data_IF_635542029027
#
_entry.id   IF_635542029027
#
_cell.length_a   1.000
_cell.length_b   1.000
_cell.length_c   1.000
_cell.angle_alpha   90.00
_cell.angle_beta   90.00
_cell.angle_gamma   90.00
#
_symmetry.space_group_name_H-M   'P 1'
#
loop_
_entity.id
_entity.type
_entity.pdbx_description
1 polymer ?
#
# COMPACT_ATOMS: atom_id res chain seq x y z
N UNK A 1 -10.16 -1.73 3.96
CA UNK A 1 -9.30 -2.33 4.65
C UNK A 1 -10.31 -4.10 5.67
N UNK A 2 -9.18 -4.70 5.94
CA UNK A 2 -9.81 -6.23 6.20
C UNK A 2 -9.63 -6.43 7.37
N UNK A 3 -10.25 -7.25 8.56
CA UNK A 3 -9.62 -7.55 9.88
C UNK A 3 -9.79 -9.04 9.73
N UNK A 4 -8.46 -9.27 10.32
CA UNK A 4 -8.03 -10.94 10.80
C UNK A 4 -7.62 -11.34 11.94
N UNK A 5 -7.92 -11.34 13.16
CA UNK A 5 -7.71 -11.67 14.17
C UNK A 5 -7.31 -10.17 14.76
N UNK A 6 -6.25 -10.30 15.57
CA UNK A 6 -5.31 -8.83 16.17
C UNK A 6 -4.80 -8.14 14.88
N UNK A 7 -5.21 -8.29 13.91
CA UNK A 7 -4.59 -7.66 12.51
C UNK A 7 -5.53 -7.09 11.61
N UNK A 8 -5.14 -6.21 10.73
CA UNK A 8 -5.81 -5.14 10.35
C UNK A 8 -4.82 -5.74 9.04
N UNK A 9 -5.39 -5.43 7.68
CA UNK A 9 -5.33 -5.93 6.38
C UNK A 9 -4.98 -4.99 5.19
N UNK A 10 -4.31 -4.07 4.04
CA UNK A 10 -4.85 -3.36 3.08
C UNK A 10 -4.18 -4.52 2.15
N UNK A 11 -4.50 -4.85 0.79
CA UNK A 11 -4.33 -5.51 -0.11
C UNK A 11 -4.91 -4.63 -1.48
N UNK A 12 -3.93 -4.50 -2.28
CA UNK A 12 -3.91 -3.49 -3.51
C UNK A 12 -3.15 -4.54 -4.51
N UNK A 13 -3.62 -4.37 -5.74
CA UNK A 13 -3.05 -5.11 -7.18
C UNK A 13 -2.42 -3.59 -7.88
N UNK A 14 -1.05 -3.99 -7.69
CA UNK A 14 -0.03 -3.02 -8.37
C UNK A 14 0.92 -3.82 -9.27
N UNK A 15 0.46 -5.32 -10.01
CA UNK A 15 1.13 -5.58 -10.86
C UNK A 15 1.77 -5.14 -12.35
N UNK A 16 0.83 -3.91 -12.32
CA UNK A 16 1.26 -3.09 -13.62
C UNK A 16 2.36 -2.65 -13.43
N UNK A 17 2.80 -1.92 -12.31
CA UNK A 17 4.13 -1.21 -11.86
C UNK A 17 5.34 -1.91 -11.28
N UNK A 18 6.38 -1.40 -11.02
CA UNK A 18 7.42 -2.06 -10.80
C UNK A 18 7.70 -1.61 -9.32
N UNK A 19 8.71 -2.72 -8.13
CA UNK A 19 8.64 -2.22 -7.54
C UNK A 19 9.31 -0.38 -6.25
N UNK A 20 10.44 -0.14 -7.62
CA UNK A 20 10.61 1.17 -7.18
C UNK A 20 9.52 2.48 -7.20
N UNK A 21 8.69 2.46 -8.44
CA UNK A 21 7.47 2.84 -8.80
C UNK A 21 6.35 3.06 -7.85
N UNK A 22 6.53 1.89 -6.77
CA UNK A 22 5.68 2.07 -5.71
C UNK A 22 6.19 2.97 -4.51
N UNK A 23 5.13 3.58 -4.32
CA UNK A 23 5.28 4.38 -2.70
C UNK A 23 3.57 4.14 -2.01
N UNK A 24 4.69 3.74 -0.64
CA UNK A 24 3.68 3.48 0.17
C UNK A 24 3.63 4.46 1.92
N UNK A 25 2.97 5.75 1.45
CA UNK A 25 2.79 5.99 2.93
C UNK A 25 2.10 6.08 4.00
N UNK A 26 2.55 5.89 4.99
CA UNK A 26 1.67 5.95 6.52
C UNK A 26 1.57 7.13 7.59
N UNK A 27 0.34 7.50 7.52
CA UNK A 27 0.74 8.94 9.07
C UNK A 27 -0.77 8.96 9.54
N UNK A 28 -1.32 9.10 10.86
CA UNK A 28 -2.21 9.07 11.42
C UNK A 28 -3.35 7.69 10.65
N UNK A 29 -3.10 6.97 10.86
CA UNK A 29 -3.83 5.49 10.37
C UNK A 29 -4.20 5.53 8.80
N UNK A 30 -3.89 6.88 8.26
CA UNK A 30 -4.04 6.99 7.31
C UNK A 30 -2.87 6.20 6.07
N UNK A 31 -3.62 5.28 5.19
CA UNK A 31 -2.32 4.54 3.81
C UNK A 31 -2.65 5.34 3.22
N UNK A 32 -1.76 5.64 2.08
CA UNK A 32 -1.67 6.23 0.81
C UNK A 32 -0.70 5.41 0.37
N UNK A 33 -1.23 4.49 -1.10
CA UNK A 33 -0.56 3.99 -2.13
C UNK A 33 -0.38 4.72 -3.55
N UNK A 34 0.37 4.87 -4.24
CA UNK A 34 0.33 5.40 -4.90
C UNK A 34 2.05 4.97 -5.86
N UNK A 35 1.63 5.14 -7.20
CA UNK A 35 2.57 4.53 -8.24
C UNK A 35 2.31 5.14 -9.54
N UNK A 36 3.86 5.60 -10.48
CA UNK A 36 3.43 6.24 -11.38
C UNK A 36 4.42 5.16 -12.32
N UNK A 37 4.35 5.14 -13.78
CA UNK A 37 5.12 4.40 -14.80
C UNK A 37 5.35 5.45 -15.77
N UNK A 38 6.67 5.62 -16.03
CA UNK A 38 7.13 6.50 -17.12
C UNK A 38 8.03 5.79 -18.30
N UNK A 39 6.98 6.10 -19.15
CA UNK A 39 8.27 5.96 -20.19
C UNK A 39 9.69 6.17 -20.70
N UNK A 40 10.44 5.84 -21.56
CA UNK A 40 11.66 6.08 -21.91
C UNK A 40 11.93 7.58 -22.19
N UNK A 41 10.62 8.29 -22.86
CA UNK A 41 10.69 9.44 -23.14
C UNK A 41 9.95 10.76 -22.18
N UNK A 42 10.24 10.20 -20.79
CA UNK A 42 9.79 10.53 -19.29
C UNK A 42 7.94 11.32 -19.03
N UNK A 43 7.40 10.64 -20.30
CA UNK A 43 6.17 10.68 -20.25
C UNK A 43 5.18 9.62 -19.48
N UNK A 44 4.52 9.83 -18.42
CA UNK A 44 4.18 9.53 -17.34
C UNK A 44 3.00 9.09 -18.48
N UNK A 45 2.59 7.49 -18.27
CA UNK A 45 2.00 6.37 -19.18
C UNK A 45 0.53 5.72 -18.49
N UNK A 46 1.17 5.18 -17.12
CA UNK A 46 0.25 4.79 -16.15
C UNK A 46 -0.07 5.64 -14.30
N UNK A 47 -0.83 5.54 -13.94
CA UNK A 47 -1.26 6.33 -12.32
C UNK A 47 -1.91 5.32 -11.77
N UNK A 48 -1.54 4.94 -10.43
CA UNK A 48 -2.15 4.28 -9.50
C UNK A 48 -2.41 5.21 -8.11
N UNK A 49 -3.49 5.22 -7.53
CA UNK A 49 -3.63 6.27 -6.60
C UNK A 49 -4.75 5.10 -5.30
N UNK A 50 -4.38 4.65 -4.20
CA UNK A 50 -5.28 3.68 -3.31
C UNK A 50 -4.98 4.89 -2.03
N UNK A 51 -6.09 5.42 -1.59
CA UNK A 51 -5.97 5.96 0.05
C UNK A 51 -6.75 4.78 0.95
N UNK A 52 -6.85 4.76 1.52
CA UNK A 52 -7.94 4.41 3.00
C UNK A 52 -7.30 4.42 4.39
N UNK A 53 -7.68 4.60 5.25
CA UNK A 53 -8.06 4.67 6.63
C UNK A 53 -7.90 3.28 7.26
N UNK A 54 -6.96 3.16 8.02
CA UNK A 54 -6.67 1.85 9.05
C UNK A 54 -7.98 2.33 10.22
N UNK A 55 -8.19 1.44 11.11
CA UNK A 55 -8.87 1.75 12.03
C UNK A 55 -7.76 2.17 13.37
N UNK A 56 -8.88 3.23 14.05
CA UNK A 56 -8.29 4.20 15.20
C UNK A 56 -7.45 3.63 16.62
N UNK A 57 -7.77 2.10 16.68
CA UNK A 57 -7.28 1.40 17.29
C UNK A 57 -6.46 0.33 17.08
N UNK A 58 -5.11 1.13 15.86
CA UNK A 58 -4.55 0.75 15.03
C UNK A 58 -3.12 1.18 15.86
N UNK A 59 -1.87 0.03 15.91
CA UNK A 59 -0.49 -0.11 16.44
C UNK A 59 -0.10 1.00 15.43
N UNK A 60 0.51 2.17 15.12
CA UNK A 60 0.87 2.71 13.78
C UNK A 60 2.75 2.10 13.42
N UNK A 61 3.41 1.65 15.07
CA UNK A 61 3.93 1.14 14.85
C UNK A 61 4.52 -0.11 14.10
N UNK A 62 3.57 -1.15 14.39
CA UNK A 62 3.28 -2.46 14.10
C UNK A 62 2.99 -2.57 11.91
N UNK A 63 3.32 -1.41 11.60
CA UNK A 63 2.64 -1.33 10.14
C UNK A 63 4.04 -1.86 9.01
N UNK A 64 3.71 -2.78 8.37
CA UNK A 64 4.39 -3.46 7.81
C UNK A 64 3.81 -3.31 6.14
N UNK A 65 5.03 -3.68 5.30
CA UNK A 65 4.30 -3.95 3.91
C UNK A 65 4.97 -4.67 3.00
N UNK A 66 4.14 -5.41 2.18
CA UNK A 66 5.18 -6.97 1.76
C UNK A 66 4.75 -6.86 0.15
N UNK A 67 5.27 -6.71 -0.93
CA UNK A 67 4.75 -7.04 -2.14
C UNK A 67 5.58 -8.26 -2.84
N UNK A 68 4.04 -9.21 -3.30
CA UNK A 68 4.33 -10.54 -3.85
C UNK A 68 4.79 -10.52 -4.86
N UNK A 69 5.93 -11.65 -5.72
CA UNK A 69 5.69 -12.13 -6.54
C UNK A 69 4.67 -11.63 -7.94
N UNK A 70 3.35 -11.67 -7.40
CA UNK A 70 2.56 -11.81 -8.41
C UNK A 70 2.17 -10.05 -8.22
N UNK A 71 3.09 -9.45 -7.74
CA UNK A 71 2.32 -7.92 -8.19
C UNK A 71 1.38 -7.52 -6.35
N UNK A 72 0.86 -7.96 -5.77
CA UNK A 72 0.37 -7.83 -4.75
C UNK A 72 0.81 -7.29 -3.68
N UNK A 73 0.58 -6.18 -3.66
CA UNK A 73 1.18 -5.21 -2.34
C UNK A 73 0.16 -4.98 -0.82
N UNK A 74 0.56 -5.96 0.08
CA UNK A 74 -0.42 -6.08 0.90
C UNK A 74 0.74 -5.58 2.49
N UNK A 75 -0.51 -4.18 2.76
CA UNK A 75 0.42 -4.11 4.14
C UNK A 75 -0.64 -4.38 5.27
N UNK A 76 0.05 -4.88 6.14
CA UNK A 76 -0.76 -5.38 7.49
C UNK A 76 0.02 -4.29 8.77
N UNK A 77 -1.46 -4.05 9.83
CA UNK A 77 -0.82 -3.59 11.03
C UNK A 77 -1.56 -4.06 12.19
N UNK A 78 -1.40 -4.57 13.59
CA UNK A 78 -2.10 -5.18 14.47
C UNK A 78 -2.81 -3.98 14.94
N UNK A 79 -3.78 -4.58 15.53
CA UNK A 79 -4.68 -4.16 16.76
C UNK A 79 -4.14 -3.60 17.76
N UNK A 80 -4.44 -2.61 18.48
CA UNK A 80 -3.80 -2.41 19.94
C UNK A 80 -4.65 -2.98 20.73
#
# INVERSE_FOLDING_TARGET
VRAQGDTYQVVADVSQFEPPDIVVTTSNCHVAIQAEKVAEDGTVCDTFTHKCQLPEDTDPLSVSCTLTETGTLVITARRR
#
